data_IF_722357759611
#
_entry.id   IF_722357759611
#
_cell.length_a   1.000
_cell.length_b   1.000
_cell.length_c   1.000
_cell.angle_alpha   90.00
_cell.angle_beta   90.00
_cell.angle_gamma   90.00
#
_symmetry.space_group_name_H-M   'P 1'
#
loop_
_entity.id
_entity.type
_entity.pdbx_description
1 polymer ?
#
# COMPACT_ATOMS: atom_id res chain seq x y z
N UNK A 1 10.09 20.24 11.65
CA UNK A 1 10.87 20.12 10.54
C UNK A 1 11.33 21.76 9.88
N UNK A 2 12.27 21.35 9.67
CA UNK A 2 12.81 22.60 8.60
C UNK A 2 11.85 23.21 7.68
N UNK A 3 11.48 25.08 7.84
CA UNK A 3 10.75 25.17 6.95
C UNK A 3 11.64 25.71 5.45
N UNK A 4 12.63 25.76 5.67
CA UNK A 4 13.98 26.35 4.84
C UNK A 4 14.92 25.44 4.77
N UNK A 5 15.37 25.60 2.97
CA UNK A 5 16.53 24.63 3.13
C UNK A 5 17.92 24.66 3.64
N UNK A 6 18.08 26.37 4.02
CA UNK A 6 19.01 26.92 4.58
C UNK A 6 19.30 28.01 5.86
N UNK A 7 19.73 28.83 6.41
CA UNK A 7 19.97 29.95 7.41
C UNK A 7 20.26 30.97 6.08
N UNK A 8 20.61 30.78 4.88
CA UNK A 8 20.93 32.58 4.06
C UNK A 8 19.29 32.35 3.68
N UNK A 9 18.94 31.19 3.21
CA UNK A 9 17.43 31.50 2.91
C UNK A 9 16.00 32.19 3.46
N UNK A 10 16.45 31.38 4.58
CA UNK A 10 15.71 32.03 5.72
C UNK A 10 16.08 33.64 6.28
N UNK A 11 17.42 33.92 6.17
CA UNK A 11 17.40 35.66 6.33
C UNK A 11 17.58 36.16 5.63
N UNK A 12 17.26 35.67 4.03
CA UNK A 12 17.04 36.70 3.21
C UNK A 12 15.38 36.57 2.74
N UNK A 13 14.44 35.75 3.58
CA UNK A 13 13.16 35.76 3.69
C UNK A 13 12.44 36.53 4.42
N UNK A 14 13.65 36.53 5.93
CA UNK A 14 13.05 37.28 7.20
C UNK A 14 13.24 39.06 6.71
N UNK A 15 14.59 39.51 5.67
CA UNK A 15 14.68 40.87 4.99
C UNK A 15 13.43 41.54 4.59
N UNK A 16 12.85 40.67 4.01
CA UNK A 16 11.63 41.08 3.42
C UNK A 16 10.57 42.16 4.63
N UNK A 17 10.57 41.96 5.53
CA UNK A 17 9.49 41.79 6.90
C UNK A 17 9.72 42.81 7.88
N UNK A 18 10.48 44.33 7.49
CA UNK A 18 11.07 45.28 8.15
C UNK A 18 9.74 46.27 8.67
N UNK A 19 8.36 45.63 8.27
CA UNK A 19 7.56 46.40 8.57
C UNK A 19 6.37 46.11 8.96
N UNK A 20 5.88 44.78 9.03
CA UNK A 20 5.19 43.97 9.49
C UNK A 20 5.20 43.28 11.04
N UNK A 21 4.42 42.94 11.72
CA UNK A 21 4.18 42.29 12.77
C UNK A 21 3.62 40.91 12.20
N UNK A 22 3.93 40.61 10.71
CA UNK A 22 4.07 39.42 10.15
C UNK A 22 4.21 37.90 10.55
N UNK A 23 3.53 37.22 10.88
CA UNK A 23 4.52 35.65 10.39
C UNK A 23 5.06 35.28 9.10
N UNK A 24 6.55 35.32 9.58
CA UNK A 24 7.31 34.91 8.03
C UNK A 24 6.35 33.65 7.71
N UNK A 25 5.97 33.52 6.30
CA UNK A 25 5.55 32.27 5.67
C UNK A 25 6.18 31.18 5.12
N UNK A 26 6.15 30.24 5.27
CA UNK A 26 6.92 29.03 5.05
C UNK A 26 6.83 29.23 3.20
N UNK A 27 8.45 28.91 2.38
CA UNK A 27 8.40 29.15 1.25
C UNK A 27 7.47 27.96 0.68
N UNK A 28 6.68 28.33 -0.19
CA UNK A 28 6.38 27.17 -1.43
C UNK A 28 7.73 26.17 -1.66
N UNK A 29 7.38 25.20 -3.03
CA UNK A 29 8.36 24.46 -3.45
C UNK A 29 9.03 25.43 -4.66
N UNK A 30 8.28 26.96 -5.18
CA UNK A 30 8.71 27.28 -6.11
C UNK A 30 9.94 28.41 -5.48
N UNK A 31 9.32 28.50 -4.46
CA UNK A 31 10.34 29.89 -3.64
C UNK A 31 11.58 29.21 -3.15
N UNK A 32 11.22 27.75 -2.66
CA UNK A 32 12.55 26.90 -1.97
C UNK A 32 12.03 25.36 -2.24
N UNK A 33 12.76 25.15 -3.72
CA UNK A 33 12.67 23.44 -3.81
C UNK A 33 13.31 22.27 -2.87
N UNK A 34 14.24 22.87 -2.26
CA UNK A 34 15.28 22.44 -1.40
C UNK A 34 14.49 22.22 0.10
N UNK A 35 13.76 23.29 0.41
CA UNK A 35 13.37 23.03 1.37
C UNK A 35 12.39 21.60 1.96
N UNK A 36 12.64 20.70 2.67
CA UNK A 36 11.84 19.46 3.20
C UNK A 36 10.28 19.74 3.07
N UNK A 37 9.81 20.57 3.82
CA UNK A 37 8.67 20.47 3.78
C UNK A 37 7.53 21.51 2.34
N UNK A 38 8.48 22.28 1.84
CA UNK A 38 7.65 22.59 0.34
C UNK A 38 7.84 21.33 -0.90
N UNK A 39 9.01 20.72 -0.46
CA UNK A 39 9.25 19.32 -1.53
C UNK A 39 8.55 18.41 -0.79
N UNK A 40 8.42 17.87 0.23
CA UNK A 40 7.02 17.27 1.17
C UNK A 40 5.45 16.85 0.44
N UNK A 41 4.92 18.73 0.58
CA UNK A 41 3.73 18.99 -0.42
C UNK A 41 3.53 18.83 -1.72
N UNK A 42 4.72 19.24 -2.48
CA UNK A 42 4.72 19.10 -4.18
C UNK A 42 5.14 17.60 -3.91
N UNK A 43 5.43 16.44 -3.54
CA UNK A 43 5.39 15.30 -3.64
C UNK A 43 4.14 14.29 -3.71
N UNK A 44 3.04 15.16 -2.38
CA UNK A 44 1.32 14.60 -2.27
C UNK A 44 1.15 15.04 -3.18
N UNK A 45 1.43 16.27 -4.09
CA UNK A 45 0.31 16.77 -5.18
C UNK A 45 0.84 15.76 -6.46
N UNK A 46 1.92 15.24 -6.13
CA UNK A 46 2.03 14.51 -7.54
C UNK A 46 1.41 13.48 -7.25
N UNK A 47 1.84 12.64 -6.22
CA UNK A 47 0.78 11.58 -5.92
C UNK A 47 -0.18 11.02 -6.15
N UNK A 48 -1.16 12.45 -6.01
CA UNK A 48 -2.41 13.04 -5.82
C UNK A 48 -2.87 13.17 -7.28
N UNK A 49 -1.48 13.01 -8.04
CA UNK A 49 -2.15 13.55 -9.67
C UNK A 49 -1.78 12.17 -10.58
N UNK A 50 -1.38 11.23 -9.62
CA UNK A 50 -0.66 9.95 -10.26
C UNK A 50 0.98 10.13 -10.86
N UNK A 51 1.23 11.23 -11.07
CA UNK A 51 2.89 11.25 -11.58
C UNK A 51 3.64 10.89 -10.19
N UNK A 52 3.92 9.18 -10.20
CA UNK A 52 4.29 8.96 -9.45
C UNK A 52 5.95 8.37 -9.28
N UNK A 53 6.44 8.61 -10.63
CA UNK A 53 7.86 8.41 -10.54
C UNK A 53 8.59 9.88 -9.98
N UNK A 54 7.63 10.55 -10.48
CA UNK A 54 8.58 12.34 -10.18
C UNK A 54 8.31 12.62 -8.65
N UNK A 55 6.95 12.07 -7.69
CA UNK A 55 7.07 11.92 -6.70
C UNK A 55 7.88 10.83 -5.59
N UNK A 56 8.58 10.07 -6.43
CA UNK A 56 9.15 9.22 -5.82
C UNK A 56 11.02 9.79 -5.86
N UNK A 57 11.30 10.71 -6.51
CA UNK A 57 12.92 11.56 -7.11
C UNK A 57 12.41 12.68 -6.02
N UNK A 58 11.51 13.19 -5.42
CA UNK A 58 11.44 14.73 -4.70
C UNK A 58 11.65 13.66 -3.31
N UNK A 59 11.19 12.82 -2.97
CA UNK A 59 11.16 12.08 -1.62
C UNK A 59 12.63 11.78 -1.56
N UNK A 60 12.83 10.94 -2.29
CA UNK A 60 14.07 10.37 -2.12
C UNK A 60 15.46 11.80 -2.20
N UNK A 61 15.04 12.79 -2.71
CA UNK A 61 15.93 14.11 -2.28
C UNK A 61 15.78 14.39 -0.83
N UNK A 62 14.68 14.72 -0.05
CA UNK A 62 14.18 14.52 1.09
C UNK A 62 14.91 14.09 1.89
N UNK A 63 15.17 12.65 1.73
CA UNK A 63 15.33 11.78 2.45
C UNK A 63 17.03 11.56 2.35
N UNK A 64 17.79 11.78 1.24
CA UNK A 64 18.89 12.25 1.44
C UNK A 64 19.71 13.05 2.56
N UNK A 65 18.93 14.16 2.29
CA UNK A 65 19.19 15.40 3.11
C UNK A 65 18.82 15.81 4.71
N UNK A 66 17.64 14.70 4.97
CA UNK A 66 16.76 14.73 6.35
C UNK A 66 16.11 13.54 6.40
N UNK A 67 16.81 11.98 6.18
CA UNK A 67 16.55 11.11 6.82
C UNK A 67 15.90 10.54 7.89
N UNK A 68 15.49 11.65 9.12
CA UNK A 68 14.63 11.55 9.65
C UNK A 68 13.41 12.11 9.49
N UNK A 69 13.09 12.04 8.00
CA UNK A 69 11.92 13.16 8.03
C UNK A 69 10.55 11.76 7.84
N UNK A 70 10.22 11.27 8.76
CA UNK A 70 9.35 10.18 9.28
C UNK A 70 8.09 10.24 7.76
N UNK A 71 7.17 11.60 7.40
CA UNK A 71 6.76 11.55 6.35
C UNK A 71 6.88 11.15 5.35
N UNK A 72 7.98 11.42 4.78
CA UNK A 72 8.55 11.32 3.59
C UNK A 72 8.96 10.21 3.11
N UNK A 73 9.52 9.70 4.64
CA UNK A 73 9.64 7.89 4.15
C UNK A 73 8.40 6.93 4.10
N UNK A 74 7.39 7.64 5.31
CA UNK A 74 6.21 6.76 4.88
C UNK A 74 5.57 6.84 3.65
N UNK A 75 5.37 8.39 3.07
CA UNK A 75 5.00 8.25 1.74
C UNK A 75 6.00 7.54 0.43
N UNK A 76 6.93 7.66 0.88
CA UNK A 76 8.09 7.03 -0.02
C UNK A 76 7.65 5.44 0.14
N UNK A 77 7.66 4.80 1.14
CA UNK A 77 7.16 3.48 1.50
C UNK A 77 6.27 3.44 0.68
N UNK A 78 5.10 4.07 0.82
CA UNK A 78 3.07 3.59 0.32
C UNK A 78 3.49 3.85 -1.01
N UNK A 79 4.62 4.38 -2.02
CA UNK A 79 4.81 4.76 -3.41
C UNK A 79 5.69 3.56 -4.05
N UNK A 80 7.13 3.31 -3.20
CA UNK A 80 7.81 2.43 -3.93
C UNK A 80 6.76 0.88 -4.41
N UNK A 81 7.71 1.19 -5.49
CA UNK A 81 7.29 -0.50 -6.09
C UNK A 81 7.43 -1.22 -5.32
N UNK A 82 6.79 -2.36 -5.39
CA UNK A 82 7.35 -3.84 -3.85
C UNK A 82 8.83 -4.30 -4.87
N UNK A 83 9.18 -5.18 -3.38
CA UNK A 83 10.18 -5.97 -3.87
C UNK A 83 10.24 -6.56 -5.27
N UNK A 84 11.36 -6.12 -6.06
CA UNK A 84 10.66 -6.90 -7.83
C UNK A 84 10.42 -8.10 -8.19
N UNK A 85 10.81 -9.41 -6.80
CA UNK A 85 10.43 -10.19 -7.15
C UNK A 85 9.21 -10.46 -6.90
N UNK A 86 8.25 -9.48 -6.40
CA UNK A 86 6.97 -9.75 -6.25
C UNK A 86 6.13 -8.98 -7.00
N UNK A 87 7.33 -8.33 -8.50
CA UNK A 87 6.20 -7.63 -9.15
C UNK A 87 4.97 -8.06 -9.85
N UNK A 88 5.29 -9.60 -10.18
CA UNK A 88 4.51 -10.40 -11.00
C UNK A 88 3.79 -11.42 -9.70
N UNK A 89 3.86 -10.81 -9.05
CA UNK A 89 3.09 -11.81 -7.83
C UNK A 89 1.90 -11.55 -7.53
N UNK A 90 0.67 -12.24 -7.95
CA UNK A 90 -0.94 -12.06 -7.78
C UNK A 90 -1.03 -11.05 -6.86
N UNK A 91 -1.03 -11.54 -5.56
CA UNK A 91 -1.64 -10.56 -4.26
C UNK A 91 -1.13 -9.57 -4.14
N UNK A 92 0.37 -9.23 -4.54
CA UNK A 92 0.66 -7.85 -4.83
C UNK A 92 0.61 -6.96 -5.60
N UNK A 93 0.20 -7.56 -6.55
CA UNK A 93 -0.55 -6.80 -7.95
C UNK A 93 -1.57 -6.30 -7.41
N UNK A 94 -2.55 -7.57 -6.83
CA UNK A 94 -3.42 -6.85 -6.20
C UNK A 94 -3.53 -6.06 -4.62
N UNK A 95 -2.44 -5.51 -3.99
CA UNK A 95 -2.70 -5.13 -3.16
C UNK A 95 -3.36 -3.57 -2.36
N UNK A 96 -3.32 -2.70 -3.33
CA UNK A 96 -4.45 -1.66 -3.42
C UNK A 96 -5.60 -2.06 -2.85
N UNK A 97 -6.69 -3.05 -2.88
CA UNK A 97 -7.62 -3.80 -2.52
C UNK A 97 -7.58 -4.39 -1.18
N UNK A 98 -6.42 -4.68 -0.52
CA UNK A 98 -6.24 -5.33 0.36
C UNK A 98 -6.16 -4.07 1.77
N UNK A 99 -6.22 -2.56 0.86
CA UNK A 99 -6.06 -1.52 2.30
C UNK A 99 -7.19 -1.63 2.75
N UNK A 100 -8.70 -1.77 2.15
CA UNK A 100 -9.54 -1.73 2.69
C UNK A 100 -10.10 -3.20 3.19
N UNK A 101 -9.62 -3.62 4.34
CA UNK A 101 -10.50 -4.55 4.92
C UNK A 101 -11.76 -4.13 5.96
N UNK A 102 -12.66 -4.58 5.26
CA UNK A 102 -14.07 -3.49 6.39
C UNK A 102 -13.91 -4.13 7.77
N UNK A 103 -13.83 -3.59 8.19
CA UNK A 103 -13.51 -3.78 10.26
C UNK A 103 -14.55 -3.43 10.17
N UNK A 104 -15.23 -4.74 10.55
CA UNK A 104 -16.79 -5.49 11.48
C UNK A 104 -18.24 -4.42 10.55
N UNK A 105 -19.17 -5.01 10.63
CA UNK A 105 -20.41 -4.21 10.41
C UNK A 105 -20.33 -4.07 8.93
N UNK A 106 -19.97 -3.74 7.94
CA UNK A 106 -20.16 -3.90 6.29
C UNK A 106 -21.07 -5.18 5.80
N UNK A 107 -21.81 -4.91 5.29
CA UNK A 107 -22.59 -5.81 4.22
C UNK A 107 -22.21 -6.40 2.96
N UNK A 108 -21.19 -5.40 2.62
CA UNK A 108 -20.39 -6.08 1.63
C UNK A 108 -18.53 -5.94 1.79
N UNK A 109 -18.04 -6.76 1.28
CA UNK A 109 -16.64 -6.32 1.56
C UNK A 109 -16.04 -7.35 -0.22
N UNK A 110 -15.27 -6.11 -0.98
CA UNK A 110 -14.18 -6.50 -2.19
C UNK A 110 -13.71 -7.09 -1.83
N UNK A 111 -13.04 -7.39 -0.86
CA UNK A 111 -12.07 -8.45 -0.22
C UNK A 111 -12.20 -9.91 -0.93
N UNK A 112 -13.24 -10.27 -0.84
CA UNK A 112 -13.29 -11.94 -0.95
C UNK A 112 -13.20 -11.64 -2.69
N UNK A 113 -13.81 -11.02 -3.53
CA UNK A 113 -13.60 -11.28 -4.53
C UNK A 113 -11.88 -11.46 -5.74
N UNK A 114 -11.23 -10.14 -4.39
CA UNK A 114 -9.87 -10.14 -4.84
C UNK A 114 -9.39 -10.90 -4.75
N UNK A 115 -9.53 -11.93 -3.19
CA UNK A 115 -8.69 -13.47 -2.76
C UNK A 115 -9.04 -14.34 -3.69
N UNK A 116 -10.33 -14.28 -4.29
CA UNK A 116 -10.82 -15.69 -5.39
C UNK A 116 -9.84 -15.55 -6.65
N UNK A 117 -9.70 -14.08 -7.18
CA UNK A 117 -9.09 -13.44 -8.15
C UNK A 117 -7.20 -14.21 -7.88
N UNK A 118 -6.99 -13.90 -6.97
CA UNK A 118 -5.17 -14.27 -6.68
C UNK A 118 -5.24 -15.61 -6.49
N UNK A 119 -6.18 -16.46 -6.33
CA UNK A 119 -6.47 -17.80 -5.98
C UNK A 119 -5.97 -18.49 -7.21
N UNK A 120 -7.01 -17.96 -8.08
CA UNK A 120 -7.06 -18.57 -9.66
C UNK A 120 -6.06 -18.15 -10.44
N UNK A 121 -5.22 -16.85 -10.15
CA UNK A 121 -4.02 -16.58 -10.54
C UNK A 121 -2.76 -17.45 -9.85
N UNK A 122 -2.75 -17.96 -8.78
CA UNK A 122 -1.48 -18.67 -8.18
C UNK A 122 -2.04 -20.57 -8.86
N UNK A 123 -3.37 -20.91 -9.02
CA UNK A 123 -3.70 -22.06 -9.65
C UNK A 123 -3.25 -22.10 -11.17
N UNK A 124 -3.26 -20.79 -11.95
CA UNK A 124 -3.19 -21.31 -13.63
C UNK A 124 -1.65 -21.24 -13.45
N UNK A 125 -1.03 -19.95 -12.92
CA UNK A 125 0.33 -20.65 -12.50
C UNK A 125 1.24 -21.81 -11.74
N UNK A 126 0.49 -22.49 -11.45
CA UNK A 126 0.93 -24.02 -10.91
C UNK A 126 1.39 -23.91 -9.52
N UNK A 127 1.30 -22.76 -9.11
CA UNK A 127 1.61 -22.41 -7.22
C UNK A 127 0.89 -22.95 -6.47
N UNK A 128 1.29 -24.27 -6.15
CA UNK A 128 -0.16 -24.88 -5.61
C UNK A 128 0.09 -24.86 -4.17
N UNK A 129 1.55 -23.87 -3.82
CA UNK A 129 1.54 -23.68 -2.36
C UNK A 129 0.99 -22.66 -1.87
N UNK A 130 1.02 -21.72 -2.75
CA UNK A 130 0.33 -20.10 -2.34
C UNK A 130 -0.87 -19.95 -2.61
N UNK A 131 -1.51 -20.48 -3.20
CA UNK A 131 -3.10 -21.04 -3.60
C UNK A 131 -4.03 -21.56 -2.71
N UNK A 132 -3.15 -22.61 -1.83
CA UNK A 132 -3.38 -23.62 -0.43
C UNK A 132 -3.47 -22.80 0.73
N UNK A 133 -2.08 -21.75 0.46
CA UNK A 133 -2.26 -21.03 1.98
C UNK A 133 -3.39 -19.69 1.98
N UNK A 134 -3.54 -19.54 0.85
CA UNK A 134 -4.42 -18.31 0.52
C UNK A 134 -6.05 -18.47 0.77
N UNK A 135 -6.02 -20.11 -0.09
CA UNK A 135 -7.65 -20.75 -0.08
C UNK A 135 -7.84 -21.39 1.85
N UNK A 136 -6.55 -21.51 2.87
CA UNK A 136 -6.90 -21.41 3.73
C UNK A 136 -6.73 -20.16 4.81
N UNK A 137 -6.64 -18.94 4.36
CA UNK A 137 -7.04 -17.65 5.06
C UNK A 137 -8.42 -17.64 4.34
N UNK A 138 -8.46 -17.74 3.24
CA UNK A 138 -9.94 -17.67 2.93
C UNK A 138 -11.20 -18.28 4.00
N UNK A 139 -11.33 -19.36 3.88
CA UNK A 139 -11.63 -20.12 4.72
C UNK A 139 -11.80 -19.70 6.10
N UNK A 140 -10.52 -19.88 6.52
CA UNK A 140 -10.96 -18.44 7.72
C UNK A 140 -11.57 -17.85 7.95
N UNK A 141 -11.21 -16.46 7.18
CA UNK A 141 -12.12 -15.14 7.12
C UNK A 141 -13.59 -15.67 7.09
N UNK A 142 -13.84 -16.18 5.82
CA UNK A 142 -14.99 -16.42 5.56
C UNK A 142 -15.82 -17.25 6.82
N UNK A 143 -15.16 -18.58 7.19
CA UNK A 143 -15.68 -18.75 8.26
C UNK A 143 -16.35 -17.82 9.60
N UNK A 144 -15.09 -17.14 10.06
CA UNK A 144 -15.84 -15.92 11.09
C UNK A 144 -16.96 -15.06 10.61
N UNK A 145 -17.15 -14.75 9.51
CA UNK A 145 -18.48 -13.79 8.65
C UNK A 145 -20.00 -14.44 9.03
N UNK A 146 -20.88 -13.59 9.36
CA UNK A 146 -22.32 -14.11 9.08
C UNK A 146 -22.86 -14.69 7.94
N UNK A 147 -24.13 -15.62 8.30
CA UNK A 147 -24.07 -16.60 7.99
C UNK A 147 -25.01 -15.98 6.25
N UNK A 148 -25.40 -15.05 6.07
CA UNK A 148 -26.21 -13.53 5.20
C UNK A 148 -24.96 -13.50 4.37
N UNK A 149 -24.08 -12.89 5.42
CA UNK A 149 -22.36 -12.84 4.16
C UNK A 149 -21.85 -14.09 3.32
N UNK A 150 -21.97 -15.02 3.83
CA UNK A 150 -21.23 -16.65 3.75
C UNK A 150 -22.30 -16.59 2.08
N UNK A 151 -23.46 -16.76 2.36
CA UNK A 151 -24.44 -17.11 1.11
C UNK A 151 -24.12 -15.95 0.26
N UNK A 152 -24.19 -14.72 0.37
CA UNK A 152 -23.97 -13.84 -0.79
C UNK A 152 -22.40 -13.90 -1.53
N UNK A 153 -21.21 -14.39 -1.12
CA UNK A 153 -20.37 -14.79 -1.28
C UNK A 153 -20.45 -16.49 -2.01
N UNK A 154 -21.59 -16.90 -1.60
CA UNK A 154 -21.80 -18.53 -2.06
C UNK A 154 -20.55 -18.97 -1.15
N UNK A 155 -19.71 -18.97 -0.64
CA UNK A 155 -19.02 -19.44 0.69
C UNK A 155 -20.30 -20.63 1.20
N UNK A 156 -19.33 -21.99 0.49
CA UNK A 156 -19.81 -23.79 1.26
C UNK A 156 -18.79 -24.10 2.03
N UNK A 157 -18.53 -24.41 3.37
CA UNK A 157 -17.64 -25.31 3.93
C UNK A 157 -16.90 -26.39 3.29
N UNK A 158 -18.46 -27.53 2.89
CA UNK A 158 -17.75 -28.62 2.30
C UNK A 158 -17.42 -28.63 1.29
N UNK A 159 -17.43 -27.36 0.25
CA UNK A 159 -16.59 -27.44 -1.31
C UNK A 159 -15.84 -26.66 -1.00
N UNK A 160 -15.34 -25.75 0.18
CA UNK A 160 -14.13 -25.51 0.45
C UNK A 160 -13.00 -26.23 0.69
N UNK A 161 -13.77 -27.16 1.21
CA UNK A 161 -12.57 -28.49 1.89
C UNK A 161 -12.39 -29.22 0.86
N UNK A 162 -13.23 -29.58 -0.11
CA UNK A 162 -12.93 -30.08 -1.34
C UNK A 162 -12.32 -29.90 -1.83
N UNK A 163 -12.37 -28.44 -2.68
CA UNK A 163 -11.45 -28.02 -2.80
C UNK A 163 -10.37 -27.65 -2.87
N UNK A 164 -9.86 -27.37 -1.05
CA UNK A 164 -8.29 -27.29 -0.52
C UNK A 164 -8.12 -29.17 -0.70
N UNK A 165 -8.83 -29.73 -0.48
CA UNK A 165 -8.13 -31.47 -0.72
C UNK A 165 -7.63 -31.86 -1.94
N UNK A 166 -8.42 -31.20 -3.06
CA UNK A 166 -8.48 -31.38 -4.89
C UNK A 166 -7.12 -30.68 -4.99
N UNK A 167 -6.59 -29.82 -4.42
CA UNK A 167 -5.44 -28.58 -4.70
C UNK A 167 -3.77 -29.29 -4.11
N UNK A 168 -4.58 -30.17 -2.83
CA UNK A 168 -2.97 -30.68 -2.24
C UNK A 168 -3.30 -31.46 -2.29
N UNK A 169 -3.83 -32.49 -3.26
CA UNK A 169 -3.57 -33.85 -4.15
C UNK A 169 -2.31 -33.55 -5.20
N UNK A 170 -2.38 -32.07 -5.85
CA UNK A 170 -1.65 -31.51 -6.88
C UNK A 170 -0.03 -31.26 -6.00
N UNK A 171 0.22 -31.27 -4.61
CA UNK A 171 1.43 -31.52 -3.97
C UNK A 171 2.35 -32.29 -4.33
N UNK A 172 3.89 -31.88 -5.15
CA UNK A 172 4.72 -32.81 -5.24
C UNK A 172 5.17 -33.95 -4.34
N UNK A 173 4.77 -33.77 -2.97
CA UNK A 173 5.01 -34.83 -2.25
C UNK A 173 3.80 -35.17 -0.89
N UNK A 174 2.37 -34.55 -1.88
CA UNK A 174 1.10 -35.32 -1.89
C UNK A 174 0.31 -34.82 -0.61
N UNK A 175 -0.93 -34.51 -0.17
CA UNK A 175 -0.95 -34.27 0.65
C UNK A 175 -0.65 -34.93 2.09
N UNK A 176 -0.60 -34.25 3.07
CA UNK A 176 -0.19 -35.32 4.21
C UNK A 176 -1.97 -35.76 4.85
N UNK A 177 -1.91 -37.11 4.46
CA UNK A 177 -3.21 -37.31 4.81
C UNK A 177 -2.94 -37.85 6.78
N UNK A 178 -4.06 -37.04 7.19
CA UNK A 178 -4.28 -37.68 8.79
C UNK A 178 -5.11 -38.06 8.84
#
# INVERSE_FOLDING_TARGET
MPAFSSLDTFLAASQGLEDDDGYLEHPDFSQDPDAPQAAYEKARLLVGRQAVDEAIVLLERILQRLPEYADASSLLVSQADGPAELADDPLWQRRAGFRAIPCGGSKHNDLYPLIDEAIAAYIERGDTVSALLLLQSQAQYMGGETLSLQQRYGFERNAQWARQMALSGELAHGPRQL
#
